data_IF_275343359186
#
_entry.id   IF_275343359186
#
_cell.length_a   1.000
_cell.length_b   1.000
_cell.length_c   1.000
_cell.angle_alpha   90.00
_cell.angle_beta   90.00
_cell.angle_gamma   90.00
#
_symmetry.space_group_name_H-M   'P 1'
#
loop_
_entity.id
_entity.type
_entity.pdbx_description
1 polymer ?
#
# COMPACT_ATOMS: atom_id res chain seq x y z
N UNK A 1 1.08 6.74 20.14
CA UNK A 1 2.01 5.78 19.55
C UNK A 1 1.19 5.47 18.32
N UNK A 2 1.84 5.44 16.94
CA UNK A 2 1.13 5.35 15.77
C UNK A 2 1.04 3.48 15.66
N UNK A 3 -0.08 3.19 15.66
CA UNK A 3 0.01 2.00 15.86
C UNK A 3 -0.44 1.24 14.19
N UNK A 4 0.72 0.29 13.14
CA UNK A 4 0.49 -0.37 12.10
C UNK A 4 -0.63 -1.34 12.04
N UNK A 5 -1.59 -1.24 11.58
CA UNK A 5 -2.09 -2.46 11.98
C UNK A 5 -2.46 -3.23 10.99
N UNK A 6 -2.30 -2.89 9.63
CA UNK A 6 -2.26 -3.93 8.51
C UNK A 6 -0.76 -3.53 7.60
N UNK A 7 -0.40 -3.92 7.12
CA UNK A 7 0.90 -4.02 5.42
C UNK A 7 0.61 -4.56 3.95
N UNK A 8 1.07 -4.24 3.19
CA UNK A 8 1.34 -4.74 1.97
C UNK A 8 2.30 -4.62 0.92
N UNK A 9 3.45 -5.24 0.33
CA UNK A 9 3.69 -4.75 -0.68
C UNK A 9 3.57 -5.23 -1.72
N UNK A 10 3.53 -4.01 -2.69
CA UNK A 10 2.94 -4.53 -3.98
C UNK A 10 4.42 -3.94 -5.39
N UNK A 11 5.13 -5.37 -5.72
CA UNK A 11 6.12 -5.36 -6.43
C UNK A 11 5.82 -5.22 -8.11
N UNK A 12 6.12 -4.27 -8.52
CA UNK A 12 6.38 -4.18 -10.16
C UNK A 12 7.32 -3.96 -10.78
N UNK A 13 7.15 -4.37 -12.10
CA UNK A 13 8.40 -4.60 -13.38
C UNK A 13 8.86 -2.92 -13.61
N UNK A 14 10.25 -2.87 -13.40
CA UNK A 14 10.74 -1.57 -14.28
C UNK A 14 10.76 -0.76 -15.57
N UNK A 15 10.59 -2.04 -16.32
CA UNK A 15 9.93 -1.84 -17.64
C UNK A 15 8.68 -1.52 -18.02
N UNK A 16 7.98 -1.82 -16.96
CA UNK A 16 6.41 -1.19 -17.17
C UNK A 16 6.25 0.48 -17.15
N UNK A 17 5.37 0.93 -18.40
CA UNK A 17 5.16 2.44 -18.37
C UNK A 17 4.87 3.00 -16.62
N UNK A 18 4.74 4.18 -16.85
CA UNK A 18 4.77 4.76 -15.05
C UNK A 18 2.60 4.95 -15.30
N UNK A 19 2.21 5.15 -16.42
CA UNK A 19 0.76 5.54 -16.34
C UNK A 19 0.65 3.70 -15.95
N UNK A 20 0.96 2.59 -16.59
CA UNK A 20 0.43 1.55 -16.27
C UNK A 20 0.69 0.90 -15.01
N UNK A 21 1.99 1.52 -14.20
CA UNK A 21 2.21 1.12 -12.54
C UNK A 21 1.45 2.04 -11.86
N UNK A 22 0.85 2.96 -11.89
CA UNK A 22 -0.03 3.84 -11.01
C UNK A 22 -1.42 3.52 -11.21
N UNK A 23 -1.73 2.53 -12.54
CA UNK A 23 -2.98 1.65 -12.51
C UNK A 23 -2.77 0.50 -11.99
N UNK A 24 -1.79 0.31 -12.02
CA UNK A 24 -1.57 -1.20 -11.21
C UNK A 24 -1.39 -1.18 -9.79
N UNK A 25 -0.90 -0.46 -9.16
CA UNK A 25 -0.94 -0.21 -7.76
C UNK A 25 -1.99 0.39 -7.36
N UNK A 26 -2.98 0.92 -7.79
CA UNK A 26 -4.13 1.36 -7.65
C UNK A 26 -5.20 0.52 -7.79
N UNK A 27 -5.12 -0.48 -8.53
CA UNK A 27 -5.63 -2.11 -8.36
C UNK A 27 -5.41 -2.87 -7.06
N UNK A 28 -4.44 -3.18 -6.76
CA UNK A 28 -3.84 -4.12 -5.86
C UNK A 28 -3.69 -3.48 -4.60
N UNK A 29 -3.66 -2.17 -4.65
CA UNK A 29 -3.88 -1.77 -3.46
C UNK A 29 -5.58 -1.67 -2.94
N UNK A 30 -6.36 -1.31 -4.09
CA UNK A 30 -7.96 -1.49 -3.54
C UNK A 30 -8.50 -2.85 -3.61
N UNK A 31 -8.23 -3.75 -3.94
CA UNK A 31 -7.92 -5.58 -3.80
C UNK A 31 -7.65 -5.82 -2.39
N UNK A 32 -6.38 -5.18 -2.29
CA UNK A 32 -5.87 -5.19 -0.55
C UNK A 32 -6.72 -4.77 0.29
N UNK A 33 -7.05 -3.34 0.01
CA UNK A 33 -7.95 -2.81 1.11
C UNK A 33 -9.68 -3.80 1.21
N UNK A 34 -9.69 -4.53 -0.02
CA UNK A 34 -10.94 -5.51 -0.22
C UNK A 34 -11.16 -6.57 0.81
N UNK A 35 -10.00 -6.98 0.30
CA UNK A 35 -9.34 -8.37 1.35
C UNK A 35 -9.43 -8.27 2.69
N UNK A 36 -9.47 -7.02 3.81
CA UNK A 36 -9.05 -6.70 5.12
C UNK A 36 -10.48 -6.96 5.59
N UNK A 37 -11.12 -8.15 6.06
CA UNK A 37 -11.86 -8.51 7.00
C UNK A 37 -12.58 -7.39 8.01
N UNK A 38 -11.67 -6.61 8.31
CA UNK A 38 -12.38 -5.31 9.21
C UNK A 38 -11.77 -4.18 8.55
N UNK A 39 -12.67 -3.81 8.00
CA UNK A 39 -12.81 -2.27 7.53
C UNK A 39 -12.17 -1.30 8.57
N UNK A 40 -11.43 -0.41 9.07
CA UNK A 40 -10.26 0.04 9.85
C UNK A 40 -11.02 0.47 11.04
N UNK A 41 -11.28 0.47 11.57
CA UNK A 41 -12.48 1.09 12.98
C UNK A 41 -11.70 2.00 12.85
N UNK A 42 -12.89 3.49 12.71
CA UNK A 42 -12.44 4.82 12.88
C UNK A 42 -11.98 5.11 11.58
N UNK A 43 -12.41 6.73 11.01
CA UNK A 43 -12.15 6.93 10.11
C UNK A 43 -10.42 7.85 9.57
N UNK A 44 -10.17 7.51 11.18
CA UNK A 44 -8.69 8.05 11.37
C UNK A 44 -7.73 6.69 10.91
N UNK A 45 -8.39 5.94 10.37
CA UNK A 45 -6.91 4.58 9.64
C UNK A 45 -6.86 5.44 8.04
N UNK A 46 -5.76 5.62 8.31
CA UNK A 46 -4.75 6.42 6.76
C UNK A 46 -4.08 4.99 6.39
N UNK A 47 -4.39 4.93 4.90
CA UNK A 47 -3.00 4.14 4.41
C UNK A 47 -1.87 5.20 3.77
N UNK A 48 -1.01 4.75 4.00
CA UNK A 48 0.57 5.48 3.68
C UNK A 48 1.36 4.39 2.92
N UNK A 49 1.95 4.67 2.21
CA UNK A 49 3.44 4.77 1.64
C UNK A 49 4.19 4.89 2.51
N UNK A 50 5.08 3.68 3.24
CA UNK A 50 5.56 3.92 4.26
C UNK A 50 7.26 3.92 3.38
N UNK A 51 7.45 2.82 2.40
CA UNK A 51 9.04 2.60 2.06
C UNK A 51 8.41 2.37 0.92
N UNK A 52 9.37 2.85 -0.62
CA UNK A 52 9.69 2.39 -1.69
C UNK A 52 11.07 1.88 -2.02
N UNK A 53 11.33 0.66 -2.57
CA UNK A 53 12.26 0.31 -3.10
C UNK A 53 12.35 0.69 -4.29
N UNK A 54 13.68 0.72 -4.80
CA UNK A 54 14.23 0.36 -6.24
C UNK A 54 15.03 -0.66 -6.56
N UNK A 55 14.79 -1.83 -6.71
CA UNK A 55 15.86 -2.86 -6.95
C UNK A 55 16.33 -2.89 -8.67
N UNK A 56 17.08 -3.79 -9.36
CA UNK A 56 17.35 -3.79 -10.36
C UNK A 56 16.41 -3.64 -11.52
N UNK A 57 15.73 -4.73 -11.29
CA UNK A 57 14.31 -5.15 -12.01
C UNK A 57 13.30 -4.70 -11.71
N UNK A 58 12.61 -3.99 -10.68
CA UNK A 58 11.60 -3.70 -9.87
C UNK A 58 11.32 -2.64 -9.38
N UNK A 59 10.40 -2.09 -8.73
CA UNK A 59 9.61 -1.19 -7.88
C UNK A 59 9.04 -2.23 -6.60
N UNK A 60 9.52 -1.74 -5.73
CA UNK A 60 8.43 -2.54 -4.20
C UNK A 60 8.12 -1.05 -3.76
N UNK A 61 6.66 -0.85 -3.41
CA UNK A 61 5.53 -0.29 -2.59
C UNK A 61 5.46 -1.00 -1.34
N UNK A 62 5.68 -0.43 -0.35
CA UNK A 62 5.12 -0.80 0.76
C UNK A 62 4.50 -0.23 1.58
N UNK A 63 3.46 -0.71 1.63
CA UNK A 63 1.71 0.28 2.29
C UNK A 63 1.69 -0.49 3.88
N UNK A 64 1.16 0.93 4.77
CA UNK A 64 0.97 0.05 6.00
C UNK A 64 -0.69 1.09 5.89
N UNK A 65 -1.21 0.52 6.66
CA UNK A 65 -2.73 1.39 7.56
C UNK A 65 -1.78 1.59 8.92
N UNK A 66 -2.29 2.37 9.45
CA UNK A 66 -1.50 3.46 10.89
C UNK A 66 -2.83 3.57 10.87
N UNK A 67 -3.38 3.47 12.35
CA UNK A 67 -4.41 3.87 13.36
C UNK A 67 -3.73 5.22 14.32
N UNK A 68 -4.47 6.45 14.45
CA UNK A 68 -4.17 7.17 15.19
C UNK A 68 -5.34 6.48 16.25
N UNK A 69 -4.58 5.94 17.46
CA UNK A 69 -5.01 5.79 19.16
C UNK A 69 -4.75 7.37 19.74
N UNK A 70 -5.69 7.93 19.69
CA UNK A 70 -6.27 8.91 20.34
C UNK A 70 -6.83 9.03 21.22
#
# INVERSE_FOLDING_TARGET
MENILEHTTITLPKTMPLDKRITEVTKQLSEWLKSLDKAPKDGASKVFLTKLETGEKDYKYHYSIISNDN
#
